data_IF_671113401790
#
_entry.id   IF_671113401790
#
_cell.length_a   1.000
_cell.length_b   1.000
_cell.length_c   1.000
_cell.angle_alpha   90.00
_cell.angle_beta   90.00
_cell.angle_gamma   90.00
#
_symmetry.space_group_name_H-M   'P 1'
#
loop_
_entity.id
_entity.type
_entity.pdbx_description
1 polymer ?
#
# COMPACT_ATOMS: atom_id res chain seq x y z
N UNK A 1 -10.52 16.74 -14.99
CA UNK A 1 -9.09 16.38 -13.84
C UNK A 1 -10.18 15.51 -12.94
N UNK A 2 -8.93 14.41 -12.50
CA UNK A 2 -10.41 13.12 -11.73
C UNK A 2 -9.26 13.73 -10.16
N UNK A 3 -10.33 13.48 -9.31
CA UNK A 3 -9.93 13.79 -7.94
C UNK A 3 -8.43 13.60 -7.38
N UNK A 4 -8.00 12.49 -7.90
CA UNK A 4 -6.61 11.59 -7.80
C UNK A 4 -5.44 12.92 -8.55
N UNK A 5 -5.33 13.51 -9.30
CA UNK A 5 -4.63 14.46 -10.40
C UNK A 5 -4.47 15.48 -9.48
N UNK A 6 -5.80 16.29 -8.88
CA UNK A 6 -5.57 17.66 -7.98
C UNK A 6 -4.86 16.95 -7.17
N UNK A 7 -4.59 15.70 -6.28
CA UNK A 7 -3.84 15.38 -5.00
C UNK A 7 -2.03 15.06 -5.21
N UNK A 8 -2.38 15.02 -6.34
CA UNK A 8 -0.81 14.26 -7.25
C UNK A 8 -0.33 15.49 -7.61
N UNK A 9 -0.85 16.93 -8.15
CA UNK A 9 -0.37 18.17 -8.53
C UNK A 9 -0.20 18.64 -6.96
N UNK A 10 -0.93 18.74 -5.96
CA UNK A 10 -0.74 19.32 -4.58
C UNK A 10 0.79 18.70 -4.09
N UNK A 11 1.09 17.29 -3.98
CA UNK A 11 2.13 16.39 -3.82
C UNK A 11 3.49 17.26 -4.05
N UNK A 12 3.01 17.55 -5.80
CA UNK A 12 3.93 17.47 -6.99
C UNK A 12 4.62 19.35 -5.60
N UNK A 13 3.76 20.02 -5.58
CA UNK A 13 4.54 21.37 -5.31
C UNK A 13 4.72 21.47 -3.88
N UNK A 14 4.02 20.55 -2.90
CA UNK A 14 4.38 20.92 -1.70
C UNK A 14 5.52 19.62 -0.90
N UNK A 15 5.57 18.40 -1.35
CA UNK A 15 5.70 17.25 -0.27
C UNK A 15 4.65 17.48 0.60
N UNK A 16 3.73 17.67 0.84
CA UNK A 16 2.84 17.28 2.20
C UNK A 16 2.22 16.00 1.71
N UNK A 17 2.29 15.36 3.28
CA UNK A 17 2.11 13.99 3.11
C UNK A 17 0.67 13.46 3.53
N UNK A 18 -0.31 15.20 3.52
CA UNK A 18 -1.63 15.21 3.69
C UNK A 18 -2.26 14.53 2.06
N UNK A 19 -1.50 14.90 1.07
CA UNK A 19 -1.62 14.44 -0.44
C UNK A 19 -1.84 13.00 -0.77
N UNK A 20 -0.66 12.58 -0.40
CA UNK A 20 -0.50 10.80 -0.17
C UNK A 20 -1.99 10.26 0.70
N UNK A 21 -2.10 10.62 1.84
CA UNK A 21 -3.43 10.35 2.81
C UNK A 21 -4.91 10.30 1.79
N UNK A 22 -4.34 11.43 1.22
CA UNK A 22 -6.23 11.67 0.31
C UNK A 22 -5.89 10.70 -0.62
N UNK A 23 -4.97 10.75 -1.33
CA UNK A 23 -4.51 9.58 -2.61
C UNK A 23 -4.69 7.89 -2.21
N UNK A 24 -4.51 8.10 -0.86
CA UNK A 24 -4.65 6.25 -0.23
C UNK A 24 -6.14 6.17 -0.23
N UNK A 25 -6.60 6.69 0.24
CA UNK A 25 -8.67 7.03 0.34
C UNK A 25 -9.10 6.96 -0.78
N UNK A 26 -8.75 7.61 -1.65
CA UNK A 26 -9.36 7.62 -2.95
C UNK A 26 -9.14 6.14 -3.52
N UNK A 27 -7.99 5.37 -3.55
CA UNK A 27 -8.22 3.66 -3.82
C UNK A 27 -9.73 3.32 -3.69
N UNK A 28 -10.63 3.38 -2.47
CA UNK A 28 -11.44 2.78 -2.24
C UNK A 28 -12.66 3.57 -3.08
N UNK A 29 -12.36 4.88 -3.88
CA UNK A 29 -13.61 5.49 -4.58
C UNK A 29 -14.39 4.34 -5.45
N UNK A 30 -15.54 4.58 -5.79
CA UNK A 30 -16.85 4.30 -6.33
C UNK A 30 -16.14 4.22 -7.95
N UNK A 31 -15.63 5.34 -8.16
CA UNK A 31 -14.76 5.84 -9.58
C UNK A 31 -13.66 5.27 -9.72
N UNK A 32 -13.74 4.23 -10.87
CA UNK A 32 -12.60 3.28 -11.15
C UNK A 32 -11.17 4.13 -11.52
N UNK A 33 -11.72 5.28 -12.15
CA UNK A 33 -10.63 6.12 -12.96
C UNK A 33 -10.10 6.94 -11.82
N UNK A 34 -10.40 7.08 -10.87
CA UNK A 34 -10.23 7.94 -9.66
C UNK A 34 -9.31 6.62 -8.89
N UNK A 35 -9.76 5.99 -8.88
CA UNK A 35 -8.84 4.40 -7.83
C UNK A 35 -7.57 4.26 -8.83
N UNK A 36 -7.69 3.88 -10.17
CA UNK A 36 -6.80 4.00 -11.03
C UNK A 36 -5.86 4.80 -11.06
N UNK A 37 -6.02 5.94 -11.21
CA UNK A 37 -4.75 7.41 -10.74
C UNK A 37 -4.50 7.52 -9.73
N UNK A 38 -5.23 7.20 -8.56
CA UNK A 38 -4.57 7.32 -7.10
C UNK A 38 -3.89 5.94 -6.73
N UNK A 39 -3.76 4.60 -7.64
CA UNK A 39 -2.98 3.75 -7.25
C UNK A 39 -1.59 3.82 -8.40
N UNK A 40 -1.87 4.54 -9.43
CA UNK A 40 -0.41 4.98 -10.10
C UNK A 40 0.27 6.04 -9.59
N UNK A 41 -0.26 6.96 -8.97
CA UNK A 41 0.46 8.45 -8.56
C UNK A 41 0.93 7.74 -6.90
N UNK A 42 0.03 6.95 -6.08
CA UNK A 42 1.03 6.55 -4.85
C UNK A 42 2.21 5.63 -5.45
N UNK A 43 2.57 4.83 -6.51
CA UNK A 43 3.56 4.04 -6.91
C UNK A 43 4.73 5.05 -7.22
N UNK A 44 4.62 6.37 -7.93
CA UNK A 44 5.27 6.91 -8.22
C UNK A 44 5.81 7.68 -6.97
N UNK A 45 5.35 8.18 -5.87
CA UNK A 45 5.51 9.21 -4.79
C UNK A 45 6.76 7.48 -4.10
N UNK A 46 6.49 6.70 -4.30
CA UNK A 46 7.15 5.50 -3.55
C UNK A 46 7.36 5.17 -1.85
N UNK A 47 8.47 5.46 -1.54
CA UNK A 47 8.65 5.03 -0.05
C UNK A 47 7.58 5.63 1.11
N UNK A 48 7.06 6.63 1.16
CA UNK A 48 6.52 7.62 1.36
C UNK A 48 4.88 6.99 1.57
N UNK A 49 4.25 6.78 0.31
CA UNK A 49 3.35 6.15 0.16
C UNK A 49 2.93 4.95 1.05
N UNK A 50 4.20 3.85 0.51
CA UNK A 50 4.42 2.63 1.15
C UNK A 50 4.22 2.80 2.72
N UNK A 51 4.38 3.67 3.42
CA UNK A 51 4.13 3.64 4.90
C UNK A 51 2.66 3.87 5.48
N UNK A 52 1.86 4.97 4.47
CA UNK A 52 0.88 5.02 4.74
C UNK A 52 -0.17 4.25 4.00
N UNK A 53 0.17 3.19 2.68
CA UNK A 53 -0.32 2.15 2.57
C UNK A 53 -0.97 0.97 3.59
N UNK A 54 0.46 0.65 4.26
CA UNK A 54 0.63 -0.18 5.68
C UNK A 54 -0.25 -0.15 6.64
N UNK A 55 -0.15 1.67 6.96
CA UNK A 55 -1.23 2.32 7.90
C UNK A 55 -2.23 1.66 7.98
N UNK A 56 -3.04 2.17 6.48
CA UNK A 56 -4.22 1.90 6.37
C UNK A 56 -4.49 0.75 6.16
N UNK A 57 -3.79 -0.03 5.83
CA UNK A 57 -3.99 -1.96 5.70
C UNK A 57 -4.35 -2.21 7.26
N UNK A 58 -3.48 -2.15 8.08
CA UNK A 58 -3.56 -2.45 9.35
C UNK A 58 -5.18 -1.86 10.54
N UNK A 59 -5.32 -0.70 10.22
CA UNK A 59 -5.80 0.12 11.31
C UNK A 59 -7.57 0.32 9.54
N UNK A 60 -7.45 -0.11 8.68
CA UNK A 60 -8.61 0.22 7.69
C UNK A 60 -9.93 -0.68 7.85
N UNK A 61 -10.79 -0.40 7.23
CA UNK A 61 -12.09 -1.72 6.72
C UNK A 61 -11.50 -2.27 5.95
N UNK A 62 -12.14 -3.54 5.61
CA UNK A 62 -11.77 -4.62 5.09
C UNK A 62 -11.92 -4.45 3.19
N UNK A 63 -12.80 -3.74 3.24
CA UNK A 63 -12.74 -3.22 2.06
C UNK A 63 -11.87 -2.30 0.92
N UNK A 64 -10.92 -1.64 2.28
CA UNK A 64 -9.58 -0.92 1.63
C UNK A 64 -8.51 -1.68 1.88
N UNK A 65 -8.61 -2.77 2.31
CA UNK A 65 -7.23 -3.71 2.09
C UNK A 65 -6.98 -4.62 1.06
N UNK A 66 -8.15 -4.69 0.46
CA UNK A 66 -7.94 -5.59 -0.56
C UNK A 66 -7.00 -4.45 -1.79
N UNK A 67 -7.58 -3.35 -1.97
CA UNK A 67 -6.94 -2.20 -2.80
C UNK A 67 -5.76 -1.46 -2.64
N UNK A 68 -5.33 -1.47 -1.41
CA UNK A 68 -4.10 -0.80 -0.39
C UNK A 68 -3.12 -2.57 -0.65
N UNK A 69 -3.34 -3.59 -0.62
CA UNK A 69 -2.21 -4.61 -0.98
C UNK A 69 -2.27 -4.87 -2.13
N UNK A 70 -3.25 -4.24 -2.90
CA UNK A 70 -3.02 -4.70 -4.64
C UNK A 70 -1.98 -3.59 -5.01
N UNK A 71 -2.15 -2.13 -4.51
CA UNK A 71 -1.23 -1.05 -4.73
C UNK A 71 -0.19 -1.32 -4.41
N UNK A 72 0.13 -1.67 -2.95
CA UNK A 72 1.65 -2.22 -2.78
C UNK A 72 2.14 -3.49 -3.61
N UNK A 73 1.53 -4.19 -3.95
CA UNK A 73 1.91 -5.34 -5.01
C UNK A 73 2.49 -4.73 -6.27
N UNK A 74 1.27 -3.59 -6.78
CA UNK A 74 2.22 -3.07 -8.07
C UNK A 74 3.17 -2.48 -8.12
N UNK A 75 3.78 -1.09 -6.40
CA UNK A 75 4.66 -0.94 -6.34
C UNK A 75 6.14 -1.90 -6.45
N UNK A 76 5.49 -3.14 -6.10
CA UNK A 76 7.14 -3.94 -6.61
C UNK A 76 8.17 -3.59 -5.69
N UNK A 77 9.61 -3.85 -6.04
CA UNK A 77 10.89 -3.72 -5.39
C UNK A 77 10.53 -2.28 -4.25
N UNK A 78 9.83 -1.46 -4.75
CA UNK A 78 9.56 -0.51 -3.55
C UNK A 78 9.06 0.02 -2.79
N UNK A 79 7.89 -1.34 -2.24
CA UNK A 79 7.46 -2.04 -1.57
C UNK A 79 8.68 -2.78 -0.08
N UNK A 80 9.36 -2.83 -0.70
CA UNK A 80 10.79 -3.77 0.24
C UNK A 80 10.76 -3.46 1.84
N UNK A 81 10.91 -2.01 2.01
CA UNK A 81 10.59 -1.30 3.09
C UNK A 81 9.01 -1.53 4.00
N UNK A 82 8.06 -2.16 3.38
CA UNK A 82 6.84 -2.98 4.50
C UNK A 82 7.00 -4.06 4.76
N UNK A 83 8.26 -4.74 4.21
CA UNK A 83 8.16 -6.12 4.72
C UNK A 83 8.16 -6.49 6.17
N UNK A 84 9.30 -5.75 7.05
CA UNK A 84 9.14 -6.13 8.29
C UNK A 84 8.20 -5.59 9.12
N UNK A 85 7.64 -4.83 8.42
CA UNK A 85 5.85 -5.00 9.00
C UNK A 85 5.21 -5.41 9.23
N UNK A 86 5.14 -5.82 7.72
CA UNK A 86 4.11 -7.07 7.36
C UNK A 86 4.16 -8.15 7.77
N UNK A 87 5.53 -8.47 8.02
CA UNK A 87 5.69 -9.81 8.77
C UNK A 87 5.26 -9.74 10.27
N UNK A 88 5.68 -8.64 10.80
CA UNK A 88 4.66 -8.41 12.67
C UNK A 88 3.42 -8.54 12.57
N UNK A 89 2.25 -8.14 11.41
CA UNK A 89 1.28 -8.40 10.83
C UNK A 89 0.53 -9.40 10.79
N UNK A 90 1.48 -10.21 10.24
CA UNK A 90 1.61 -11.64 9.79
C UNK A 90 1.07 -12.39 11.30
N UNK A 91 1.73 -12.53 12.52
CA UNK A 91 1.54 -12.90 13.27
C UNK A 91 1.07 -12.05 14.73
N UNK A 92 -0.26 -11.41 13.64
CA UNK A 92 -1.39 -10.82 14.49
C UNK A 92 -2.81 -11.51 14.92
N UNK A 93 -3.54 -11.29 15.11
CA UNK A 93 -4.51 -11.88 15.66
C UNK A 93 -6.14 -11.83 15.01
N UNK A 94 -5.76 -10.11 14.16
CA UNK A 94 -6.64 -10.07 13.21
C UNK A 94 -6.74 -10.83 11.98
N UNK A 95 -7.01 -11.93 11.09
CA UNK A 95 -7.00 -12.58 9.94
C UNK A 95 -7.29 -12.59 8.69
N UNK A 96 -7.45 -11.21 8.55
CA UNK A 96 -8.03 -10.41 7.03
C UNK A 96 -6.83 -9.44 6.94
N UNK A 97 -5.55 -8.90 8.39
CA UNK A 97 -4.68 -8.28 8.14
C UNK A 97 -3.94 -9.00 7.42
N UNK A 98 -3.75 -10.18 8.35
CA UNK A 98 -2.19 -11.31 7.81
C UNK A 98 -2.94 -11.28 6.73
N UNK A 99 -3.94 -12.20 6.34
CA UNK A 99 -4.18 -12.79 5.22
C UNK A 99 -3.74 -11.49 3.63
N UNK A 100 -3.79 -9.99 4.03
CA UNK A 100 -3.35 -9.31 3.39
C UNK A 100 -2.30 -8.60 3.00
N UNK A 101 -1.64 -8.70 3.98
CA UNK A 101 0.28 -9.41 4.49
C UNK A 101 0.44 -10.63 4.01
N UNK A 102 0.16 -11.38 3.81
CA UNK A 102 0.58 -12.59 3.21
C UNK A 102 0.36 -12.56 1.96
N UNK A 103 -0.25 -12.11 1.02
CA UNK A 103 -0.71 -11.43 -0.28
C UNK A 103 0.28 -10.42 -0.58
N UNK A 104 1.01 -9.40 -0.10
CA UNK A 104 1.54 -8.32 -0.18
C UNK A 104 3.00 -8.99 -0.11
N UNK A 105 3.44 -9.92 0.60
CA UNK A 105 4.83 -10.83 0.90
C UNK A 105 4.82 -11.85 -0.22
N UNK A 106 4.09 -12.52 -0.55
CA UNK A 106 3.84 -13.60 -1.57
C UNK A 106 4.38 -13.16 -2.98
N UNK A 107 4.02 -11.72 -3.34
CA UNK A 107 4.57 -11.26 -4.44
C UNK A 107 6.56 -10.97 -4.54
N UNK A 108 6.58 -10.06 -3.36
CA UNK A 108 7.99 -9.77 -2.82
C UNK A 108 8.95 -10.63 -2.77
N UNK A 109 8.50 -11.59 -2.69
CA UNK A 109 9.06 -12.77 -2.15
C UNK A 109 9.05 -13.43 -3.20
N UNK A 110 9.06 -13.49 -4.82
CA UNK A 110 8.69 -14.01 -5.96
C UNK A 110 10.50 -13.90 -6.70
N UNK A 111 10.78 -12.89 -6.40
CA UNK A 111 12.45 -13.29 -6.77
C UNK A 111 13.19 -13.98 -5.54
N UNK A 112 13.17 -14.97 -6.16
CA UNK A 112 14.00 -16.26 -5.40
C UNK A 112 15.57 -15.56 -4.91
N UNK A 113 15.81 -15.20 -3.45
CA UNK A 113 16.98 -16.26 -2.54
C UNK A 113 16.66 -14.97 -1.24
N UNK A 114 16.84 -16.06 -0.26
CA UNK A 114 17.17 -15.51 0.91
C UNK A 114 15.31 -15.27 2.26
N UNK A 115 14.77 -16.44 1.90
CA UNK A 115 13.37 -16.29 2.69
C UNK A 115 14.53 -17.44 3.96
N UNK A 116 14.76 -17.37 5.00
CA UNK A 116 15.74 -17.71 5.89
C UNK A 116 15.10 -17.02 7.29
N UNK A 117 14.16 -17.69 7.62
CA UNK A 117 13.69 -17.16 8.90
C UNK A 117 12.44 -17.04 9.70
N UNK A 118 12.38 -18.27 9.60
CA UNK A 118 10.54 -18.63 10.92
C UNK A 118 11.47 -18.39 12.12
N UNK A 119 10.57 -16.92 13.00
CA UNK A 119 11.16 -16.68 13.95
C UNK A 119 10.36 -18.26 14.93
N UNK A 120 11.52 -18.99 15.41
CA UNK A 120 10.59 -20.15 16.43
C UNK A 120 9.88 -19.68 17.79
#
# INVERSE_FOLDING_TARGET
MVRADAWWAWWQATGDRKAITELVDLLSAKDWLASSHASHHLSTVGSPAVKVLVEKMIAGPSRDRRQVAETLRRMGPRAVTAIPKLLRVLDGKDRHVAAAAARVLGTQGGGRSHWSARPS
#
